data_IF_981606262527
#
_entry.id   IF_981606262527
#
_cell.length_a   1.000
_cell.length_b   1.000
_cell.length_c   1.000
_cell.angle_alpha   90.00
_cell.angle_beta   90.00
_cell.angle_gamma   90.00
#
_symmetry.space_group_name_H-M   'P 1'
#
loop_
_entity.id
_entity.type
_entity.pdbx_description
1 polymer ?
#
# COMPACT_ATOMS: atom_id res chain seq x y z
N UNK A 1 -4.89 18.95 3.41
CA UNK A 1 -4.89 19.44 4.89
C UNK A 1 -4.70 20.69 4.78
N UNK A 2 -3.40 21.38 4.48
CA UNK A 2 -2.98 22.83 4.31
C UNK A 2 -4.23 23.77 3.86
N UNK A 3 -5.29 23.17 2.86
CA UNK A 3 -6.09 23.92 1.97
C UNK A 3 -7.43 24.01 3.43
N UNK A 4 -7.19 23.22 4.24
CA UNK A 4 -8.46 23.53 5.37
C UNK A 4 -8.05 24.07 6.54
N UNK A 5 -6.91 24.51 6.56
CA UNK A 5 -6.13 25.43 7.52
C UNK A 5 -6.22 26.86 7.12
N UNK A 6 -5.98 26.89 5.65
CA UNK A 6 -6.02 28.15 5.22
C UNK A 6 -7.45 28.61 4.83
N UNK A 7 -8.19 28.26 4.76
CA UNK A 7 -9.55 28.10 5.21
C UNK A 7 -10.08 28.86 6.54
N UNK A 8 -9.24 27.77 7.63
CA UNK A 8 -9.71 28.36 8.87
C UNK A 8 -9.17 29.97 8.96
N UNK A 9 -8.22 30.54 8.20
CA UNK A 9 -7.61 31.70 8.57
C UNK A 9 -6.33 31.13 9.39
N UNK A 10 -5.78 29.89 10.01
CA UNK A 10 -5.25 29.59 10.64
C UNK A 10 -3.73 29.47 9.95
N UNK A 11 -2.32 30.43 10.70
CA UNK A 11 -0.99 30.44 10.28
C UNK A 11 -0.55 28.82 10.00
N UNK A 12 0.27 28.34 9.08
CA UNK A 12 0.23 26.94 8.83
C UNK A 12 2.02 27.29 8.35
N UNK A 13 2.66 26.59 8.87
CA UNK A 13 3.78 25.47 7.87
C UNK A 13 3.84 24.81 7.09
N UNK A 14 4.17 24.45 5.81
CA UNK A 14 3.78 23.55 5.09
C UNK A 14 4.67 22.65 5.06
N UNK A 15 6.15 22.78 5.30
CA UNK A 15 7.00 21.60 5.54
C UNK A 15 6.87 20.85 6.56
N UNK A 16 6.63 21.68 7.92
CA UNK A 16 5.95 21.25 9.03
C UNK A 16 4.77 19.92 8.61
N UNK A 17 3.72 20.74 8.19
CA UNK A 17 2.64 19.44 7.93
C UNK A 17 3.19 18.56 6.75
N UNK A 18 4.15 18.70 5.94
CA UNK A 18 4.38 17.53 5.17
C UNK A 18 5.36 16.54 6.06
N UNK A 19 6.11 17.12 7.18
CA UNK A 19 6.81 16.49 8.02
C UNK A 19 5.79 15.40 8.88
N UNK A 20 4.50 16.34 9.43
CA UNK A 20 3.99 15.19 10.45
C UNK A 20 2.96 14.27 9.90
N UNK A 21 2.27 14.39 8.42
CA UNK A 21 1.60 13.77 7.53
C UNK A 21 1.64 12.37 7.74
N UNK A 22 0.83 12.19 8.16
CA UNK A 22 0.34 10.51 7.89
C UNK A 22 0.40 9.75 6.89
N UNK A 23 1.99 8.65 7.17
CA UNK A 23 2.09 7.81 5.95
C UNK A 23 1.37 6.44 6.28
N UNK A 24 0.99 5.74 5.43
CA UNK A 24 0.75 4.48 5.28
C UNK A 24 1.41 3.72 4.79
N UNK A 25 2.32 4.08 4.27
CA UNK A 25 3.14 3.04 3.75
C UNK A 25 2.58 2.45 2.23
N UNK A 26 3.52 1.91 1.32
CA UNK A 26 2.97 1.41 0.39
C UNK A 26 3.44 -0.46 0.38
N UNK A 27 2.66 -0.64 -0.18
CA UNK A 27 2.59 -2.53 -0.33
C UNK A 27 3.33 -3.28 -1.08
N UNK A 28 2.87 -2.41 -2.20
CA UNK A 28 3.04 -2.90 -3.83
C UNK A 28 3.72 -2.19 -4.37
N UNK A 29 4.47 -2.51 -4.89
CA UNK A 29 5.29 -1.68 -5.99
C UNK A 29 4.88 -2.26 -7.61
N UNK A 30 4.65 -1.18 -8.53
CA UNK A 30 4.07 -1.95 -9.96
C UNK A 30 5.01 -1.00 -10.72
N UNK A 31 5.28 0.37 -11.10
CA UNK A 31 5.68 0.51 -11.50
C UNK A 31 7.41 0.60 -11.47
N UNK A 32 8.13 0.17 -12.15
CA UNK A 32 9.63 -0.05 -11.75
C UNK A 32 10.17 0.95 -12.34
N UNK A 33 9.81 1.87 -12.93
CA UNK A 33 10.21 2.91 -13.61
C UNK A 33 10.39 4.27 -12.87
N UNK A 34 9.55 4.59 -11.87
CA UNK A 34 8.96 5.80 -11.60
C UNK A 34 10.26 5.76 -10.34
N UNK A 35 10.85 7.17 -10.16
CA UNK A 35 12.16 7.85 -10.03
C UNK A 35 11.75 7.59 -8.00
N UNK A 36 10.84 7.67 -8.13
CA UNK A 36 10.73 7.09 -6.13
C UNK A 36 11.17 6.08 -5.88
N UNK A 37 11.08 5.09 -6.62
CA UNK A 37 11.56 3.27 -6.10
C UNK A 37 13.06 3.21 -6.61
N UNK A 38 13.08 3.68 -7.70
CA UNK A 38 14.68 3.28 -8.20
C UNK A 38 16.12 3.53 -6.85
N UNK A 39 16.22 4.14 -6.30
CA UNK A 39 16.46 4.39 -5.06
C UNK A 39 17.04 2.99 -4.28
N UNK A 40 15.62 1.95 -4.40
CA UNK A 40 15.78 1.03 -3.33
C UNK A 40 15.85 -0.15 -3.97
N UNK A 41 16.30 -0.08 -5.35
CA UNK A 41 16.82 -1.71 -6.39
C UNK A 41 18.18 -2.05 -5.97
N UNK A 42 18.83 -1.69 -5.47
CA UNK A 42 20.32 -2.11 -5.16
C UNK A 42 20.25 -3.46 -4.39
N UNK A 43 21.41 -4.20 -4.63
CA UNK A 43 21.27 -5.88 -3.78
C UNK A 43 21.17 -5.53 -1.85
N UNK A 44 21.40 -4.57 -2.01
CA UNK A 44 21.68 -3.78 -0.55
C UNK A 44 20.02 -3.69 0.21
N UNK A 45 19.47 -3.68 -0.71
CA UNK A 45 17.72 -3.42 -0.16
C UNK A 45 16.66 -4.30 -0.34
N UNK A 46 17.48 -5.75 -1.31
CA UNK A 46 16.65 -6.59 -0.80
C UNK A 46 16.31 -7.62 0.05
N UNK A 47 14.54 -8.16 -0.24
CA UNK A 47 14.51 -9.05 0.95
C UNK A 47 13.55 -10.36 0.70
N UNK A 48 13.52 -11.27 1.16
CA UNK A 48 12.92 -12.54 0.81
C UNK A 48 11.39 -12.11 1.83
N UNK A 49 10.40 -12.04 0.90
CA UNK A 49 9.16 -12.41 1.82
C UNK A 49 8.47 -13.25 1.98
N UNK A 50 8.51 -14.50 2.68
CA UNK A 50 7.97 -15.92 2.75
C UNK A 50 6.52 -15.60 3.00
N UNK A 51 5.92 -16.06 2.10
CA UNK A 51 4.53 -16.81 2.17
C UNK A 51 3.59 -17.94 1.27
N UNK A 52 2.66 -18.57 2.50
CA UNK A 52 2.78 -19.28 1.91
C UNK A 52 0.79 -19.56 1.44
N UNK A 53 -0.07 -18.66 1.72
CA UNK A 53 -0.80 -18.14 1.06
C UNK A 53 -1.21 -16.32 1.23
N UNK A 54 -2.10 -16.09 0.15
CA UNK A 54 -2.53 -14.78 0.05
C UNK A 54 -3.77 -14.95 -0.49
N UNK A 55 -4.08 -13.19 -0.27
CA UNK A 55 -5.63 -13.10 -0.53
C UNK A 55 -5.58 -12.10 -1.74
N UNK A 56 -6.83 -11.99 -2.37
CA UNK A 56 -7.40 -11.07 -3.12
C UNK A 56 -8.59 -10.59 -2.86
N UNK A 57 -8.95 -9.40 -2.60
CA UNK A 57 -10.72 -9.09 -2.94
C UNK A 57 -11.16 -10.17 -3.70
N UNK A 58 -12.71 -10.39 -3.88
CA UNK A 58 -13.67 -11.06 -4.32
C UNK A 58 -15.53 -10.19 -4.48
N UNK A 59 -15.18 -9.31 -5.02
CA UNK A 59 -16.13 -8.75 -5.15
C UNK A 59 -17.69 -9.85 -5.56
N UNK A 60 -17.00 -10.66 -6.55
CA UNK A 60 -17.87 -11.14 -7.21
C UNK A 60 -18.84 -12.34 -6.39
N UNK A 61 -18.21 -12.84 -5.30
CA UNK A 61 -19.27 -13.29 -3.92
C UNK A 61 -19.65 -12.63 -3.01
N UNK A 62 -19.45 -11.22 -3.04
CA UNK A 62 -19.85 -10.12 -2.21
C UNK A 62 -21.89 -10.29 -2.25
N UNK A 63 -22.05 -10.50 -0.69
CA UNK A 63 -23.83 -10.68 -0.65
C UNK A 63 -24.33 -9.25 -0.79
N UNK A 64 -25.39 -9.17 -1.07
CA UNK A 64 -26.06 -7.78 -0.89
C UNK A 64 -26.12 -6.84 0.63
N UNK A 65 -25.68 -5.70 0.80
CA UNK A 65 -25.08 -4.94 2.04
C UNK A 65 -23.90 -5.62 2.53
N UNK A 66 -23.55 -6.73 2.33
CA UNK A 66 -22.14 -7.29 2.74
C UNK A 66 -20.87 -6.69 2.56
N UNK A 67 -19.93 -6.83 3.30
CA UNK A 67 -18.45 -6.48 3.37
C UNK A 67 -17.88 -7.43 1.79
N UNK A 68 -17.21 -7.27 1.24
CA UNK A 68 -16.60 -7.64 0.17
C UNK A 68 -15.47 -8.85 0.71
N UNK A 69 -15.64 -9.92 0.71
CA UNK A 69 -14.64 -11.25 1.19
C UNK A 69 -13.44 -11.56 0.29
N UNK A 70 -13.12 -12.42 0.96
CA UNK A 70 -11.46 -12.49 0.15
C UNK A 70 -11.33 -13.80 -0.58
N UNK A 71 -11.06 -14.01 -1.60
CA UNK A 71 -10.51 -15.53 -2.22
C UNK A 71 -9.09 -16.00 -1.84
N UNK A 72 -9.04 -17.01 -1.02
CA UNK A 72 -7.65 -17.35 -0.68
C UNK A 72 -6.40 -18.42 -1.83
N UNK A 73 -5.69 -18.18 -1.85
CA UNK A 73 -4.64 -18.54 -2.85
C UNK A 73 -3.21 -19.18 -2.41
N UNK A 74 -3.20 -20.50 -2.66
CA UNK A 74 -1.96 -21.15 -1.81
C UNK A 74 -1.11 -21.88 -2.93
N UNK A 75 0.24 -22.10 -2.74
CA UNK A 75 0.68 -22.95 -3.49
C UNK A 75 0.63 -24.32 -3.55
N UNK A 76 0.59 -25.29 -4.65
CA UNK A 76 -0.03 -26.79 -4.34
C UNK A 76 0.98 -27.47 -3.91
N UNK A 77 0.51 -28.18 -3.07
CA UNK A 77 1.84 -29.04 -2.84
C UNK A 77 2.63 -30.42 -3.35
N UNK A 78 1.39 -31.01 -4.37
CA UNK A 78 1.76 -31.84 -5.53
C UNK A 78 2.35 -32.16 -6.45
N UNK A 79 3.93 -31.14 -6.69
CA UNK A 79 4.19 -32.16 -6.90
C UNK A 79 5.89 -31.71 -6.39
N UNK A 80 7.12 -32.70 -6.22
CA UNK A 80 8.46 -32.28 -5.43
C UNK A 80 9.10 -33.38 -7.04
#
# INVERSE_FOLDING_TARGET
MPEKLQAKGKPFDLEELIRMEADRGTTNVRKLNFPHWKRWFGVENRCLVPVTSFAEPDPASQEEGGKVPNAWFARDEGNR
#
